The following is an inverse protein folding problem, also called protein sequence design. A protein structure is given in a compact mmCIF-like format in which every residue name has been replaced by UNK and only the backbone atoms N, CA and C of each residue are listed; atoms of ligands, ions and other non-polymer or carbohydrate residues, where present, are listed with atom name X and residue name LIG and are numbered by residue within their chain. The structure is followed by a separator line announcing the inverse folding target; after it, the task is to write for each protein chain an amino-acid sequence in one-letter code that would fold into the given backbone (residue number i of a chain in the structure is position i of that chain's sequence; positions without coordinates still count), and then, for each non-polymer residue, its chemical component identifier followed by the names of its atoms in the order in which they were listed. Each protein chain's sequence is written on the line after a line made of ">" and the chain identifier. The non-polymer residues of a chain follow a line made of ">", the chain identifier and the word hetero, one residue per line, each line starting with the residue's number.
data_IF_741690134454
#
_entry.id   IF_741690134454
#
_cell.length_a   1.000
_cell.length_b   1.000
_cell.length_c   1.000
_cell.angle_alpha   90.00
_cell.angle_beta   90.00
_cell.angle_gamma   90.00
#
_symmetry.space_group_name_H-M   'P 1'
#
loop_
_entity.id
_entity.type
_entity.pdbx_description
1 polymer ?
#
# COMPACT_ATOMS: atom_id res chain seq x y z
N UNK A 1 -10.43 -33.57 -14.48
CA UNK A 1 -9.63 -32.90 -13.82
C UNK A 1 -9.92 -31.38 -14.28
N UNK A 2 -11.06 -30.90 -13.72
CA UNK A 2 -11.14 -29.57 -14.44
C UNK A 2 -10.03 -28.74 -14.22
N UNK A 3 -9.29 -28.42 -15.50
CA UNK A 3 -7.79 -27.40 -15.61
C UNK A 3 -8.38 -25.86 -14.76
N UNK A 4 -7.78 -25.36 -13.52
CA UNK A 4 -8.14 -24.67 -12.98
C UNK A 4 -7.21 -23.65 -13.85
N UNK A 5 -8.35 -22.68 -13.96
CA UNK A 5 -7.43 -21.18 -15.02
C UNK A 5 -7.35 -20.47 -14.11
N UNK A 6 -5.90 -20.38 -13.86
CA UNK A 6 -4.79 -19.72 -12.79
C UNK A 6 -5.79 -17.99 -13.21
N UNK A 7 -6.84 -17.39 -12.50
CA UNK A 7 -7.51 -15.49 -12.63
C UNK A 7 -5.92 -14.89 -12.77
N UNK A 8 -5.53 -14.38 -13.43
CA UNK A 8 -4.45 -13.55 -13.07
C UNK A 8 -5.48 -12.96 -11.68
N UNK A 9 -4.04 -12.81 -10.58
CA UNK A 9 -4.63 -12.28 -9.16
C UNK A 9 -5.10 -10.54 -9.61
N UNK A 10 -6.16 -10.44 -9.79
CA UNK A 10 -6.69 -9.05 -9.50
C UNK A 10 -6.20 -8.52 -8.63
N UNK A 11 -6.20 -7.09 -8.43
CA UNK A 11 -5.84 -6.31 -7.51
C UNK A 11 -7.31 -6.41 -7.04
N UNK A 12 -7.32 -5.78 -5.19
CA UNK A 12 -8.39 -6.07 -4.48
C UNK A 12 -9.32 -4.59 -5.21
N UNK A 13 -10.97 -5.30 -5.14
CA UNK A 13 -11.30 -4.15 -6.52
C UNK A 13 -11.64 -2.79 -5.50
N UNK A 14 -11.92 -1.67 -6.20
CA UNK A 14 -11.91 0.04 -5.66
C UNK A 14 -13.04 0.16 -5.77
N UNK A 15 -14.29 -0.17 -6.99
CA UNK A 15 -15.17 0.24 -6.91
C UNK A 15 -16.58 0.12 -5.74
N UNK A 16 -17.42 1.07 -6.00
CA UNK A 16 -18.76 0.62 -5.01
C UNK A 16 -19.43 -0.82 -5.38
N UNK A 17 -19.17 -1.46 -6.34
CA UNK A 17 -20.24 -2.60 -7.16
C UNK A 17 -19.69 -4.03 -5.85
N UNK A 18 -18.41 -3.54 -5.20
CA UNK A 18 -17.66 -4.91 -5.11
C UNK A 18 -17.69 -4.72 -3.48
N UNK A 19 -18.35 -3.66 -3.07
CA UNK A 19 -18.20 -3.40 -1.45
C UNK A 19 -19.25 -4.58 -0.98
N UNK A 20 -20.17 -4.99 -0.84
CA UNK A 20 -20.40 -5.80 -0.24
C UNK A 20 -20.20 -7.51 -0.66
N UNK A 21 -19.62 -7.70 -1.64
CA UNK A 21 -18.55 -9.16 -1.80
C UNK A 21 -17.43 -8.75 -0.60
N UNK A 22 -16.70 -7.44 -0.38
CA UNK A 22 -15.63 -7.49 0.09
C UNK A 22 -15.65 -7.67 1.45
N UNK A 23 -16.80 -6.93 1.79
CA UNK A 23 -17.45 -6.62 3.03
C UNK A 23 -18.20 -7.98 4.00
N UNK A 24 -18.54 -9.27 3.20
CA UNK A 24 -18.90 -10.44 3.31
C UNK A 24 -17.50 -11.09 3.78
N UNK A 25 -16.01 -11.42 2.56
CA UNK A 25 -15.29 -11.93 2.29
C UNK A 25 -14.57 -11.44 3.84
N UNK A 26 -14.49 -10.17 4.33
CA UNK A 26 -13.41 -9.91 5.16
C UNK A 26 -14.01 -10.20 6.89
N UNK A 27 -15.74 -10.29 6.98
CA UNK A 27 -16.37 -10.83 7.80
C UNK A 27 -16.20 -12.53 8.12
N UNK A 28 -15.82 -13.38 7.22
CA UNK A 28 -15.57 -14.40 7.39
C UNK A 28 -14.11 -14.77 7.73
N UNK A 29 -13.28 -13.90 7.06
CA UNK A 29 -11.93 -13.86 7.71
C UNK A 29 -11.66 -13.40 8.99
N UNK A 30 -12.63 -13.10 9.45
CA UNK A 30 -12.63 -11.95 11.15
C UNK A 30 -13.01 -13.25 12.16
N UNK A 31 -14.21 -14.18 11.17
CA UNK A 31 -14.73 -15.65 11.90
C UNK A 31 -13.60 -16.23 12.24
N UNK A 32 -12.66 -16.00 11.34
CA UNK A 32 -11.30 -16.99 11.52
C UNK A 32 -10.36 -16.68 13.24
N UNK A 33 -10.97 -15.83 13.31
CA UNK A 33 -9.84 -15.01 14.30
C UNK A 33 -9.42 -13.58 14.50
N UNK A 34 -8.84 -13.12 15.30
CA UNK A 34 -8.35 -11.55 15.43
C UNK A 34 -7.18 -11.44 14.21
N UNK A 35 -7.78 -10.49 13.32
CA UNK A 35 -7.08 -10.28 12.12
C UNK A 35 -6.64 -8.90 11.88
N UNK A 36 -5.58 -7.98 11.35
CA UNK A 36 -5.29 -7.28 10.98
C UNK A 36 -5.42 -7.12 9.07
N UNK A 37 -6.58 -6.51 9.05
CA UNK A 37 -6.58 -6.39 7.82
C UNK A 37 -6.21 -5.45 7.04
N UNK A 38 -5.35 -5.40 5.93
CA UNK A 38 -5.17 -4.36 5.42
C UNK A 38 -5.82 -4.73 3.60
N UNK A 39 -6.13 -3.84 3.33
CA UNK A 39 -6.76 -4.19 1.35
C UNK A 39 -5.56 -3.19 0.19
N UNK A 40 -5.34 -4.07 -0.29
CA UNK A 40 -4.44 -3.63 -1.63
C UNK A 40 -5.03 -3.31 -2.35
N UNK A 41 -5.38 -2.07 -2.37
CA UNK A 41 -6.31 -1.18 -3.54
C UNK A 41 -5.18 -1.14 -4.87
N UNK A 42 -4.52 -0.18 -4.09
CA UNK A 42 -2.86 0.64 -5.03
C UNK A 42 -3.28 1.81 -5.95
N UNK A 43 -5.06 2.33 -5.42
CA UNK A 43 -5.54 3.56 -5.46
C UNK A 43 -6.72 4.07 -4.39
N UNK A 44 -7.06 4.98 -4.55
CA UNK A 44 -8.27 5.71 -3.33
C UNK A 44 -9.29 4.99 -4.19
N UNK A 45 -9.91 3.85 -2.99
CA UNK A 45 -11.21 3.18 -3.27
C UNK A 45 -12.53 3.88 -3.53
N UNK A 46 -13.52 3.59 -3.33
CA UNK A 46 -15.20 3.68 -2.75
C UNK A 46 -14.61 4.11 -1.15
N UNK A 47 -15.31 5.62 -0.53
CA UNK A 47 -15.10 5.59 0.91
C UNK A 47 -15.65 4.92 1.81
N UNK A 48 -16.44 3.92 1.00
CA UNK A 48 -17.09 2.57 1.85
C UNK A 48 -16.11 1.92 2.18
N UNK A 49 -14.80 1.67 1.44
CA UNK A 49 -13.75 0.85 1.96
C UNK A 49 -12.89 0.98 3.18
N UNK A 50 -13.13 2.15 4.05
CA UNK A 50 -11.86 2.54 5.43
C UNK A 50 -12.69 1.88 5.95
N UNK A 51 -13.77 1.41 6.23
CA UNK A 51 -14.80 1.13 7.58
C UNK A 51 -14.57 -0.60 7.33
N UNK A 52 -14.05 -1.06 6.57
CA UNK A 52 -14.07 -2.50 6.21
C UNK A 52 -12.51 -2.79 6.57
N UNK A 53 -11.35 -2.30 6.79
CA UNK A 53 -10.17 -2.65 6.91
C UNK A 53 -9.07 -2.08 8.03
N UNK A 54 -8.25 -2.52 8.59
CA UNK A 54 -7.35 -1.78 9.22
C UNK A 54 -6.64 -0.47 8.40
N UNK A 55 -6.03 -0.92 7.40
CA UNK A 55 -5.42 -0.08 6.49
C UNK A 55 -5.44 -0.49 5.13
N UNK A 56 -5.92 0.86 3.96
CA UNK A 56 -5.95 0.55 2.25
C UNK A 56 -4.55 0.92 2.36
N UNK A 57 -4.18 0.32 1.03
CA UNK A 57 -3.16 0.72 0.05
C UNK A 57 -3.71 1.62 -0.98
N UNK A 58 -3.45 2.80 -0.69
CA UNK A 58 -4.28 3.69 -1.62
C UNK A 58 -3.40 4.70 -2.68
N UNK A 59 -1.76 3.86 -2.73
CA UNK A 59 -1.00 4.10 -3.96
C UNK A 59 -0.16 3.34 -3.83
N UNK A 60 0.23 2.91 -5.12
CA UNK A 60 0.89 1.64 -5.78
C UNK A 60 1.69 1.75 -6.82
N UNK A 61 2.86 2.97 -7.37
CA UNK A 61 3.70 2.93 -8.19
C UNK A 61 4.96 3.63 -8.06
N UNK A 62 5.27 4.09 -8.71
CA UNK A 62 6.72 4.94 -9.24
C UNK A 62 6.43 5.89 -8.33
N UNK A 63 7.70 6.75 -8.02
CA UNK A 63 7.84 8.25 -7.57
C UNK A 63 7.59 9.14 -8.74
N UNK A 64 8.33 8.81 -9.86
CA UNK A 64 7.38 9.93 -11.06
C UNK A 64 6.03 9.96 -11.07
N UNK A 65 5.12 9.09 -11.19
CA UNK A 65 4.25 9.64 -10.84
C UNK A 65 3.51 9.71 -9.03
N UNK A 66 3.85 8.87 -8.23
CA UNK A 66 3.74 9.59 -6.61
C UNK A 66 3.83 11.11 -6.53
N UNK A 67 4.89 12.01 -6.96
CA UNK A 67 5.11 13.34 -6.73
C UNK A 67 4.03 14.33 -7.00
N UNK A 68 3.16 13.88 -8.58
CA UNK A 68 1.83 14.49 -8.43
C UNK A 68 0.52 13.75 -7.81
N UNK A 69 0.38 12.70 -7.40
CA UNK A 69 -0.49 12.38 -6.75
C UNK A 69 -1.25 13.33 -5.48
N UNK A 70 -2.43 13.34 -5.87
CA UNK A 70 -3.25 14.25 -4.48
C UNK A 70 -4.57 13.10 -4.08
N UNK A 71 -4.79 13.17 -3.07
CA UNK A 71 -5.48 12.28 -2.46
C UNK A 71 -6.97 13.21 -2.22
N UNK A 72 -8.11 12.14 -2.62
CA UNK A 72 -9.36 12.59 -2.88
C UNK A 72 -9.82 13.45 -1.30
N UNK A 73 -11.11 13.87 -1.21
CA UNK A 73 -11.40 15.08 0.13
C UNK A 73 -12.05 14.07 1.42
N UNK A 74 -12.64 12.93 0.72
CA UNK A 74 -12.81 12.51 1.68
C UNK A 74 -11.83 11.44 2.57
N UNK A 75 -10.60 11.58 2.68
CA UNK A 75 -9.41 11.12 3.39
C UNK A 75 -9.14 11.80 4.30
N UNK A 76 -9.26 12.92 4.15
CA UNK A 76 -9.46 14.39 5.18
C UNK A 76 -10.08 13.76 6.71
N UNK A 77 -10.81 12.71 6.16
CA UNK A 77 -12.11 12.62 7.94
C UNK A 77 -11.64 11.13 8.39
N UNK A 78 -10.73 11.01 7.90
CA UNK A 78 -9.83 9.35 9.07
C UNK A 78 -8.47 9.50 9.03
N UNK A 79 -8.39 8.90 10.08
CA UNK A 79 -6.98 9.14 10.72
C UNK A 79 -6.10 8.34 9.48
N UNK A 80 -4.29 9.10 9.72
CA UNK A 80 -3.60 8.75 8.67
C UNK A 80 -3.19 7.21 8.94
N UNK A 81 -3.04 6.84 9.36
CA UNK A 81 -2.99 5.73 10.24
C UNK A 81 -3.97 4.31 9.14
N UNK A 82 -5.04 4.47 8.86
CA UNK A 82 -5.89 3.99 7.53
C UNK A 82 -4.92 3.79 6.02
N UNK A 83 -3.73 4.57 5.91
CA UNK A 83 -3.81 4.96 4.82
C UNK A 83 -2.36 4.58 4.70
N UNK A 84 -1.87 3.42 3.51
CA UNK A 84 -0.70 2.98 3.30
C UNK A 84 -0.44 2.93 1.35
N UNK A 85 0.73 3.92 1.42
CA UNK A 85 1.72 4.05 0.13
C UNK A 85 2.57 3.24 -0.35
N UNK A 86 2.69 2.93 -1.24
CA UNK A 86 3.90 1.92 -1.66
C UNK A 86 4.69 2.79 -2.90
N UNK A 87 5.47 2.90 -2.89
CA UNK A 87 6.35 3.59 -3.15
C UNK A 87 8.17 3.13 -4.25
N UNK A 88 7.92 3.25 -5.84
CA UNK A 88 8.52 2.30 -5.83
C UNK A 88 9.87 3.40 -6.87
N UNK A 89 10.97 3.19 -7.44
CA UNK A 89 12.02 3.87 -8.03
C UNK A 89 11.92 4.99 -7.73
N UNK A 90 12.36 5.66 -6.31
CA UNK A 90 12.59 6.70 -5.68
C UNK A 90 14.17 6.49 -5.35
N UNK A 91 14.60 7.89 -5.88
CA UNK A 91 16.13 8.26 -6.11
C UNK A 91 16.25 8.61 -4.56
N UNK A 92 17.10 8.27 -3.77
CA UNK A 92 17.84 8.21 -2.50
C UNK A 92 17.95 9.61 -2.05
N UNK A 93 18.24 10.52 -3.02
CA UNK A 93 18.11 11.96 -2.87
C UNK A 93 16.83 12.34 -2.28
N UNK A 94 15.91 12.11 -2.59
CA UNK A 94 14.58 12.12 -2.75
C UNK A 94 13.45 11.60 -1.50
N UNK A 95 13.86 10.57 -0.86
CA UNK A 95 13.18 9.89 0.24
C UNK A 95 12.68 10.98 1.39
N UNK A 96 13.45 12.15 1.88
CA UNK A 96 12.64 13.34 2.85
C UNK A 96 11.46 14.09 2.27
N UNK A 97 11.54 14.34 0.89
CA UNK A 97 10.92 14.67 -0.16
C UNK A 97 9.60 13.72 0.01
N UNK A 98 9.57 12.52 -0.28
CA UNK A 98 8.60 11.61 -0.49
C UNK A 98 7.77 10.98 1.17
N UNK A 99 8.88 11.16 1.80
CA UNK A 99 8.44 11.44 3.41
C UNK A 99 7.04 13.10 4.09
N UNK A 100 7.80 13.43 3.57
CA UNK A 100 6.99 14.81 3.77
C UNK A 100 5.43 14.77 2.83
N UNK A 101 5.78 14.34 1.75
CA UNK A 101 4.39 14.23 0.43
C UNK A 101 3.59 13.14 1.31
N UNK A 102 4.49 11.66 1.79
CA UNK A 102 3.48 10.91 2.54
C UNK A 102 2.35 11.55 3.68
N UNK A 103 3.03 12.38 4.70
CA UNK A 103 2.26 12.94 5.86
C UNK A 103 1.58 14.10 5.22
N UNK A 104 1.86 15.34 3.95
CA UNK A 104 0.59 15.88 3.50
C UNK A 104 -0.53 15.55 2.68
N UNK A 105 0.25 13.70 2.23
CA UNK A 105 -1.14 13.33 1.31
C UNK A 105 -2.06 12.57 2.72
N UNK A 106 -2.05 13.07 4.02
CA UNK A 106 -2.66 11.79 4.92
C UNK A 106 -2.49 10.53 5.24
N UNK A 107 -0.94 10.11 4.73
CA UNK A 107 -0.43 8.38 4.96
C UNK A 107 0.37 8.09 6.08
N UNK A 108 -0.33 7.93 7.16
CA UNK A 108 0.48 7.32 8.02
C UNK A 108 1.50 5.77 8.01
N UNK A 109 1.35 4.96 6.81
CA UNK A 109 2.25 4.24 6.62
C UNK A 109 2.95 4.60 5.22
N UNK A 110 4.23 4.24 5.06
CA UNK A 110 4.49 4.44 3.67
C UNK A 110 5.55 3.55 3.41
N UNK A 111 5.92 2.60 2.10
CA UNK A 111 7.36 1.83 2.06
C UNK A 111 7.69 2.63 0.90
N UNK A 112 9.15 2.53 1.08
CA UNK A 112 10.15 3.27 -0.33
C UNK A 112 10.59 2.35 -1.05
N UNK A 113 11.14 2.34 -2.20
CA UNK A 113 12.23 1.23 -2.49
C UNK A 113 13.00 2.72 -3.95
N UNK A 114 14.06 2.32 -4.04
CA UNK A 114 14.51 2.26 -5.43
C UNK A 114 14.52 1.55 -6.69
N UNK A 115 14.25 0.84 -5.86
CA UNK A 115 14.13 -0.80 -6.94
C UNK A 115 12.91 -0.40 -7.81
N UNK A 116 13.29 -0.82 -9.31
CA UNK A 116 12.89 -0.59 -10.11
C UNK A 116 11.76 -2.08 -10.45
N UNK A 117 10.40 -1.65 -11.26
CA UNK A 117 9.88 -3.56 -11.62
C UNK A 117 11.10 -4.04 -12.46
N UNK A 118 11.59 -5.07 -12.88
CA UNK A 118 11.79 -5.66 -14.06
C UNK A 118 11.02 -6.78 -14.84
N UNK A 119 10.23 -6.14 -16.03
CA UNK A 119 9.09 -6.62 -16.50
C UNK A 119 8.04 -6.42 -16.05
N UNK A 120 6.50 -6.65 -16.54
CA UNK A 120 5.63 -6.42 -16.09
C UNK A 120 5.30 -7.39 -14.35
N UNK A 121 4.92 -5.92 -13.32
CA UNK A 121 4.62 -7.27 -12.23
C UNK A 121 3.75 -7.81 -12.24
N UNK A 122 3.87 -9.36 -11.82
CA UNK A 122 2.70 -10.30 -11.65
C UNK A 122 1.91 -9.22 -10.54
N UNK A 123 0.54 -9.52 -11.18
CA UNK A 123 -0.33 -8.94 -10.37
C UNK A 123 -0.30 -9.66 -8.71
N UNK A 124 -0.43 -8.88 -8.16
CA UNK A 124 -0.44 -9.39 -6.67
C UNK A 124 0.66 -9.70 -5.89
N UNK A 125 1.61 -10.07 -6.28
CA UNK A 125 2.91 -10.48 -5.45
C UNK A 125 3.47 -9.01 -4.33
N UNK A 126 4.31 -9.24 -3.69
CA UNK A 126 5.13 -8.12 -3.30
C UNK A 126 6.14 -7.42 -4.04
N UNK A 127 6.10 -8.06 -5.47
CA UNK A 127 6.77 -7.30 -6.14
C UNK A 127 8.19 -6.43 -5.63
N UNK A 128 8.79 -5.46 -6.44
CA UNK A 128 9.93 -4.65 -5.83
C UNK A 128 10.07 -4.28 -4.18
N UNK A 129 8.97 -4.35 -3.60
CA UNK A 129 9.24 -4.47 -1.83
C UNK A 129 9.54 -5.65 -1.28
N UNK A 130 9.56 -6.67 -2.17
CA UNK A 130 10.33 -8.27 -1.84
C UNK A 130 11.90 -8.30 -0.66
N UNK A 131 12.58 -7.28 -1.23
CA UNK A 131 13.58 -7.13 -0.36
C UNK A 131 14.18 -5.77 -0.36
N UNK A 132 14.89 -5.80 0.73
CA UNK A 132 15.35 -4.19 0.85
C UNK A 132 16.03 -2.78 0.15
N UNK A 133 15.62 -1.79 -0.18
CA UNK A 133 16.36 -0.86 -0.40
C UNK A 133 17.98 -0.86 -0.41
N UNK A 134 18.07 -0.25 -1.78
CA UNK A 134 19.65 -0.21 -1.78
C UNK A 134 20.62 0.73 -0.98
N UNK A 135 19.57 1.80 -0.32
CA UNK A 135 20.25 2.79 0.68
C UNK A 135 19.63 2.31 1.78
N UNK A 136 19.23 0.70 2.37
CA UNK A 136 18.64 0.39 3.44
C UNK A 136 19.67 0.62 4.90
N UNK A 137 20.88 0.67 4.38
CA UNK A 137 22.30 1.10 5.98
C UNK A 137 22.23 2.45 5.94
N UNK A 138 22.08 3.39 5.16
CA UNK A 138 21.94 4.98 5.61
C UNK A 138 20.11 4.94 6.41
N UNK A 139 19.60 4.42 5.62
CA UNK A 139 18.10 4.72 6.90
C UNK A 139 18.27 4.13 8.23
N UNK A 140 18.74 2.78 8.08
CA UNK A 140 19.13 2.02 9.53
C UNK A 140 20.43 3.04 10.17
N UNK A 141 21.10 3.43 9.84
CA UNK A 141 22.34 4.32 10.18
C UNK A 141 21.92 5.45 11.38
N UNK A 142 21.13 6.65 10.32
CA UNK A 142 20.43 7.74 10.76
C UNK A 142 19.37 7.68 11.81
N UNK A 143 18.57 6.42 11.56
CA UNK A 143 17.64 5.84 13.33
C UNK A 143 18.25 5.15 14.35
N UNK A 144 19.76 4.88 14.27
CA UNK A 144 20.58 4.48 15.17
C UNK A 144 20.66 4.35 16.51
N UNK A 145 19.44 4.84 17.20
CA UNK A 145 19.53 4.79 18.89
C UNK A 145 18.30 4.11 19.16
N UNK A 146 17.22 3.85 18.17
CA UNK A 146 15.95 3.07 18.76
C UNK A 146 15.38 1.88 18.68
N UNK A 147 16.41 0.65 18.52
CA UNK A 147 15.73 -0.20 17.72
C UNK A 147 16.31 -1.21 18.95
N UNK A 148 16.00 -1.16 20.21
CA UNK A 148 16.83 -2.76 20.99
C UNK A 148 16.09 -3.81 20.83
N UNK A 149 17.02 -4.76 19.97
CA UNK A 149 16.54 -6.38 19.91
C UNK A 149 15.12 -6.86 21.20
#
# INVERSE_FOLDING_TARGET
>A
VPRGRLLPRTRCPADARALPAVSALLARVRALGPAHLVLGHGVHPHPGYAALAAQLVTFAGPWSRYRWARPPEWTAEHPAERFCHLVHSLPATRVEEALRLARWQGAGTVTLTDRRPREPQEPGGIGVFGALPGYWDEIVSRNGRGVSE
#
